data_IF_336046934533
#
_entry.id   IF_336046934533
#
_cell.length_a   1.000
_cell.length_b   1.000
_cell.length_c   1.000
_cell.angle_alpha   90.00
_cell.angle_beta   90.00
_cell.angle_gamma   90.00
#
_symmetry.space_group_name_H-M   'P 1'
#
loop_
_entity.id
_entity.type
_entity.pdbx_description
1 polymer ?
#
# COMPACT_ATOMS: atom_id res chain seq x y z
N UNK A 1 -37.13 -78.44 68.39
CA UNK A 1 -37.67 -78.96 66.65
C UNK A 1 -37.72 -77.94 66.00
N UNK A 2 -37.47 -78.10 64.61
CA UNK A 2 -37.58 -77.02 63.07
C UNK A 2 -36.06 -76.64 62.92
N UNK A 3 -35.50 -77.34 61.97
CA UNK A 3 -34.50 -77.06 61.68
C UNK A 3 -34.46 -75.89 60.44
N UNK A 4 -33.98 -74.60 59.99
CA UNK A 4 -33.48 -73.96 59.33
C UNK A 4 -32.57 -73.95 58.64
N UNK A 5 -33.22 -74.18 57.11
CA UNK A 5 -31.92 -74.08 55.71
C UNK A 5 -31.33 -72.91 55.51
N UNK A 6 -29.97 -72.97 55.41
CA UNK A 6 -29.06 -71.84 55.16
C UNK A 6 -29.15 -72.00 53.45
N UNK A 7 -29.57 -71.50 52.72
CA UNK A 7 -29.56 -71.42 51.30
C UNK A 7 -27.97 -69.88 51.01
N UNK A 8 -27.30 -70.91 50.83
CA UNK A 8 -26.15 -69.84 49.78
C UNK A 8 -25.63 -68.91 48.37
N UNK A 9 -26.24 -68.08 48.33
CA UNK A 9 -26.29 -67.27 47.46
C UNK A 9 -25.02 -66.93 46.72
N UNK A 10 -24.41 -67.68 45.43
CA UNK A 10 -23.20 -67.44 44.89
C UNK A 10 -23.70 -66.31 44.42
N UNK A 11 -22.52 -65.33 44.34
CA UNK A 11 -22.65 -63.48 43.25
C UNK A 11 -21.85 -64.25 42.89
N UNK A 12 -21.50 -63.77 41.25
CA UNK A 12 -20.88 -64.07 40.31
C UNK A 12 -20.56 -62.54 39.66
N UNK A 13 -18.87 -62.27 40.16
CA UNK A 13 -19.00 -61.10 39.90
C UNK A 13 -18.26 -61.01 38.20
N UNK A 14 -19.27 -60.80 36.95
CA UNK A 14 -18.28 -60.12 35.82
C UNK A 14 -17.71 -59.04 35.87
N UNK A 15 -16.62 -58.48 35.56
CA UNK A 15 -15.61 -57.88 35.21
C UNK A 15 -15.78 -57.56 33.83
N UNK A 16 -16.07 -56.35 33.91
CA UNK A 16 -16.36 -55.86 32.38
C UNK A 16 -15.03 -54.85 32.05
N UNK A 17 -14.45 -55.38 31.22
CA UNK A 17 -12.67 -54.61 31.05
C UNK A 17 -13.56 -53.56 29.80
N UNK A 18 -13.67 -52.48 30.35
CA UNK A 18 -13.92 -51.31 29.38
C UNK A 18 -12.71 -50.74 29.21
N UNK A 19 -11.82 -51.24 27.50
CA UNK A 19 -10.69 -50.97 27.33
C UNK A 19 -10.92 -49.14 26.47
N UNK A 20 -10.65 -48.18 26.77
CA UNK A 20 -10.31 -46.81 26.55
C UNK A 20 -8.82 -46.90 25.82
N UNK A 21 -9.46 -46.77 23.97
CA UNK A 21 -8.69 -46.22 23.18
C UNK A 21 -8.98 -45.31 23.41
N UNK A 22 -7.69 -44.58 24.04
CA UNK A 22 -6.98 -42.90 23.79
C UNK A 22 -6.73 -42.56 21.97
N UNK A 23 -7.94 -42.10 21.01
CA UNK A 23 -7.56 -41.60 20.20
C UNK A 23 -6.28 -40.24 20.50
N UNK A 24 -5.18 -39.98 20.40
CA UNK A 24 -4.05 -39.41 20.30
C UNK A 24 -4.43 -38.89 18.75
N UNK A 25 -5.33 -37.72 19.02
CA UNK A 25 -5.71 -36.96 17.67
C UNK A 25 -3.96 -35.83 17.61
N UNK A 26 -3.26 -36.36 16.51
CA UNK A 26 -2.09 -35.50 15.79
C UNK A 26 -2.06 -34.72 16.05
N UNK A 27 -2.54 -33.66 16.40
CA UNK A 27 -2.71 -31.95 16.34
C UNK A 27 -1.28 -31.73 14.86
N UNK A 28 -1.81 -31.83 14.06
CA UNK A 28 -1.07 -31.11 12.95
C UNK A 28 -0.63 -30.19 13.38
N UNK A 29 0.68 -29.64 13.46
CA UNK A 29 0.99 -28.32 13.20
C UNK A 29 1.25 -27.78 12.30
N UNK A 30 -0.13 -26.98 12.02
CA UNK A 30 -0.33 -26.05 10.32
C UNK A 30 1.18 -24.97 10.51
N UNK A 31 1.80 -25.58 9.54
CA UNK A 31 2.85 -24.91 9.14
C UNK A 31 2.63 -23.89 8.92
N UNK A 32 3.43 -22.42 9.37
CA UNK A 32 3.28 -21.10 9.25
C UNK A 32 2.81 -20.91 7.74
N UNK A 33 2.09 -20.37 7.39
CA UNK A 33 2.12 -19.76 5.78
C UNK A 33 3.04 -18.95 5.40
N UNK A 34 3.70 -19.58 3.88
CA UNK A 34 5.12 -19.45 3.11
C UNK A 34 4.89 -18.00 3.08
N UNK A 35 5.47 -17.10 3.50
CA UNK A 35 5.97 -16.11 2.92
C UNK A 35 5.54 -15.56 1.48
N UNK A 36 5.26 -14.19 0.93
CA UNK A 36 5.18 -13.85 -0.46
C UNK A 36 6.54 -13.50 -1.24
N UNK A 37 6.83 -14.19 -2.34
CA UNK A 37 8.19 -14.06 -2.86
C UNK A 37 7.84 -12.37 -3.43
N UNK A 38 9.16 -11.67 -3.64
CA UNK A 38 9.52 -10.70 -4.46
C UNK A 38 10.31 -9.66 -3.43
N UNK A 39 10.40 -8.46 -4.11
CA UNK A 39 11.35 -7.14 -3.74
C UNK A 39 10.21 -6.20 -3.09
N UNK A 40 10.41 -5.73 -2.19
CA UNK A 40 10.08 -4.23 -1.47
C UNK A 40 10.93 -3.60 -1.73
N UNK A 41 10.59 -2.03 -1.93
CA UNK A 41 11.23 -0.80 -2.28
C UNK A 41 10.26 0.40 -1.29
N UNK A 42 10.84 0.70 -0.17
CA UNK A 42 10.60 1.28 0.52
C UNK A 42 11.22 3.02 0.35
N UNK A 43 10.55 4.05 0.42
CA UNK A 43 11.46 5.56 0.81
C UNK A 43 11.21 6.00 1.91
N UNK A 44 12.42 6.35 2.59
CA UNK A 44 13.09 6.60 4.23
C UNK A 44 12.97 8.14 3.78
N UNK A 45 12.07 8.72 4.63
CA UNK A 45 11.98 10.05 4.73
C UNK A 45 13.42 10.69 5.27
N UNK A 46 13.01 10.11 6.35
CA UNK A 46 13.93 10.64 7.70
C UNK A 46 15.71 9.86 7.73
N UNK A 47 15.27 8.64 6.89
CA UNK A 47 17.32 8.35 6.77
C UNK A 47 17.41 8.74 5.45
N UNK A 48 16.60 9.47 4.61
CA UNK A 48 17.54 9.80 3.08
C UNK A 48 17.91 8.68 2.83
N UNK A 49 17.16 7.80 2.41
CA UNK A 49 17.29 6.67 1.88
C UNK A 49 16.25 5.84 1.27
N UNK A 50 16.57 4.96 0.62
CA UNK A 50 16.03 3.88 -0.10
C UNK A 50 16.16 2.43 0.17
N UNK A 51 15.33 1.73 0.88
CA UNK A 51 15.35 0.55 1.44
C UNK A 51 14.67 -0.58 0.26
N UNK A 52 15.56 -1.75 -0.29
CA UNK A 52 15.19 -3.00 -0.68
C UNK A 52 15.42 -3.95 -0.63
N UNK A 53 14.48 -4.56 0.38
CA UNK A 53 14.16 -5.60 1.12
C UNK A 53 13.64 -7.06 0.37
N UNK A 54 13.96 -8.51 0.55
CA UNK A 54 13.79 -9.44 0.30
C UNK A 54 12.17 -9.84 1.07
N UNK A 55 11.04 -10.23 0.85
CA UNK A 55 10.04 -10.27 1.11
C UNK A 55 9.67 -11.44 1.81
N UNK A 56 10.54 -12.90 1.26
CA UNK A 56 10.15 -14.03 1.45
C UNK A 56 11.51 -13.96 2.98
N UNK A 57 12.43 -13.55 2.93
CA UNK A 57 13.54 -13.95 3.86
C UNK A 57 13.47 -12.73 4.67
N UNK A 58 13.02 -11.32 4.86
CA UNK A 58 13.28 -10.37 5.69
C UNK A 58 14.47 -9.88 5.61
N UNK A 59 14.88 -9.77 4.59
CA UNK A 59 16.51 -9.92 4.33
C UNK A 59 16.96 -8.31 4.10
N UNK A 60 17.17 -7.31 4.28
CA UNK A 60 17.83 -6.31 3.61
C UNK A 60 19.10 -6.22 2.39
N UNK A 61 18.40 -6.33 1.30
CA UNK A 61 19.54 -6.76 -0.09
C UNK A 61 19.91 -5.40 -0.55
N UNK A 62 19.39 -4.10 0.30
CA UNK A 62 20.23 -2.84 -0.31
C UNK A 62 19.47 -1.84 0.58
N UNK A 63 20.39 -0.87 0.54
CA UNK A 63 19.90 0.62 1.21
C UNK A 63 20.76 1.53 1.01
N UNK A 64 19.99 2.23 0.04
CA UNK A 64 20.47 3.17 -1.60
C UNK A 64 20.46 4.61 -1.05
N UNK A 65 21.28 5.62 -0.81
CA UNK A 65 21.40 6.60 -0.41
C UNK A 65 20.25 7.46 -1.61
N UNK A 66 19.52 8.40 -0.99
CA UNK A 66 19.17 9.36 -1.60
C UNK A 66 18.93 10.59 -1.31
N UNK A 67 18.87 11.59 -2.00
CA UNK A 67 18.00 13.58 -1.79
C UNK A 67 17.72 13.70 -0.66
N UNK A 68 17.72 14.36 0.06
CA UNK A 68 16.67 14.36 1.36
C UNK A 68 15.18 14.40 1.45
N UNK A 69 14.21 13.95 2.38
CA UNK A 69 12.92 13.12 2.18
C UNK A 69 12.54 12.95 0.65
N UNK A 70 13.21 11.34 0.49
CA UNK A 70 12.41 10.55 -0.59
C UNK A 70 10.73 10.14 -0.15
N UNK A 71 9.78 9.78 -1.08
CA UNK A 71 8.43 10.43 -0.99
C UNK A 71 8.11 8.89 -1.06
N UNK A 72 8.05 9.02 -2.60
CA UNK A 72 7.17 8.25 -3.09
C UNK A 72 8.42 7.06 -4.17
N UNK A 73 7.26 6.05 -4.11
CA UNK A 73 8.11 4.97 -4.89
C UNK A 73 6.89 4.68 -5.86
N UNK A 74 7.44 4.15 -7.28
CA UNK A 74 6.79 3.94 -8.66
C UNK A 74 7.77 2.55 -9.13
N UNK A 75 6.84 1.30 -9.34
CA UNK A 75 7.40 -0.23 -10.02
C UNK A 75 7.12 -0.25 -11.19
N UNK A 76 7.65 -0.18 -12.40
CA UNK A 76 7.61 -0.54 -13.58
C UNK A 76 6.47 -1.92 -13.93
N UNK A 77 5.81 -1.69 -14.79
CA UNK A 77 4.92 -3.05 -15.14
C UNK A 77 5.55 -4.26 -15.13
N UNK A 78 6.81 -4.20 -15.69
CA UNK A 78 7.81 -5.59 -15.65
C UNK A 78 7.80 -5.66 -13.96
N UNK A 79 8.23 -5.02 -13.17
CA UNK A 79 8.96 -5.13 -12.00
C UNK A 79 9.96 -5.09 -11.21
N UNK A 80 11.00 -4.49 -13.06
CA UNK A 80 12.57 -4.41 -13.01
C UNK A 80 12.68 -2.85 -11.56
N UNK A 81 12.25 -2.14 -12.53
CA UNK A 81 12.44 -0.62 -12.11
C UNK A 81 11.46 -0.20 -10.86
N UNK A 82 12.35 0.54 -10.20
CA UNK A 82 11.80 1.21 -8.87
C UNK A 82 11.81 2.87 -9.09
N UNK A 83 11.25 3.77 -8.98
CA UNK A 83 12.08 5.16 -9.54
C UNK A 83 11.03 5.66 -7.81
N UNK A 84 11.98 6.41 -7.42
CA UNK A 84 11.92 6.70 -5.83
C UNK A 84 11.88 8.45 -5.79
N UNK A 85 10.90 9.12 -5.46
CA UNK A 85 10.84 10.48 -5.89
C UNK A 85 11.94 11.24 -5.01
N UNK A 86 12.76 12.22 -5.20
CA UNK A 86 13.63 13.05 -4.48
C UNK A 86 12.45 14.42 -4.02
N UNK A 87 11.92 14.39 -3.53
CA UNK A 87 10.97 15.97 -3.22
C UNK A 87 11.77 16.55 -1.78
N UNK A 88 12.34 16.68 -0.85
CA UNK A 88 12.99 17.19 -0.68
C UNK A 88 12.59 17.34 0.63
N UNK A 89 13.33 18.29 1.05
CA UNK A 89 12.41 19.11 2.80
C UNK A 89 12.43 21.00 2.94
N UNK A 90 12.42 20.78 4.09
CA UNK A 90 12.35 22.79 3.82
C UNK A 90 13.92 23.11 3.94
N UNK A 91 14.76 22.48 4.12
CA UNK A 91 16.10 23.03 3.40
C UNK A 91 16.55 22.70 2.24
N UNK A 92 16.70 21.66 1.49
CA UNK A 92 16.57 21.47 0.31
C UNK A 92 15.33 20.76 -0.31
N UNK A 93 14.94 22.04 -1.40
CA UNK A 93 14.03 21.73 -2.04
C UNK A 93 14.16 20.41 -3.49
N UNK A 94 13.93 19.41 -3.66
CA UNK A 94 14.22 18.49 -4.20
C UNK A 94 13.67 18.25 -5.82
N UNK A 95 14.05 18.01 -6.77
CA UNK A 95 13.42 17.97 -8.45
C UNK A 95 14.02 16.80 -9.43
N UNK A 96 14.43 15.90 -8.78
CA UNK A 96 14.98 14.26 -9.06
C UNK A 96 14.19 13.46 -8.54
N UNK A 97 14.62 12.36 -9.89
CA UNK A 97 14.12 11.03 -9.49
C UNK A 97 15.26 10.08 -8.99
N UNK A 98 15.45 9.26 -8.01
CA UNK A 98 16.37 8.39 -8.57
C UNK A 98 15.78 6.93 -8.80
N UNK A 99 16.07 6.30 -10.03
CA UNK A 99 16.00 4.69 -10.30
C UNK A 99 17.13 3.88 -10.18
N UNK A 100 16.45 2.41 -9.26
CA UNK A 100 16.94 1.56 -9.09
C UNK A 100 16.52 0.34 -9.96
N UNK A 101 17.46 -0.23 -10.16
CA UNK A 101 17.54 -1.57 -10.83
C UNK A 101 16.91 -2.72 -9.61
N UNK A 102 15.56 -3.49 -9.61
CA UNK A 102 15.27 -4.27 -8.43
C UNK A 102 16.12 -5.22 -8.22
N UNK A 103 16.55 -5.54 -9.55
CA UNK A 103 17.34 -7.17 -9.34
C UNK A 103 18.72 -6.92 -9.22
N UNK A 104 19.48 -5.58 -9.10
CA UNK A 104 20.44 -5.11 -8.77
C UNK A 104 21.61 -5.54 -9.60
N UNK A 105 21.21 -5.93 -11.43
CA UNK A 105 22.34 -5.72 -12.11
C UNK A 105 22.65 -4.69 -12.77
N UNK A 106 22.05 -3.26 -12.74
CA UNK A 106 22.49 -1.85 -13.30
C UNK A 106 22.67 -1.19 -12.07
N UNK A 107 23.65 -0.20 -11.64
CA UNK A 107 23.85 0.67 -10.49
C UNK A 107 22.77 1.69 -10.84
N UNK A 108 21.69 2.46 -9.47
CA UNK A 108 21.21 3.21 -9.03
C UNK A 108 21.69 4.43 -10.02
N UNK A 109 20.42 5.32 -11.23
CA UNK A 109 21.10 6.22 -11.51
C UNK A 109 19.97 7.77 -11.31
N UNK A 110 20.23 8.78 -11.28
CA UNK A 110 19.11 9.90 -11.28
C UNK A 110 18.67 10.70 -12.41
N UNK A 111 17.26 10.39 -12.63
CA UNK A 111 16.70 11.77 -13.55
C UNK A 111 16.43 12.78 -13.00
N UNK A 112 16.81 13.79 -13.41
CA UNK A 112 16.75 15.14 -12.92
C UNK A 112 15.44 16.04 -13.87
N UNK A 113 14.91 16.45 -12.81
CA UNK A 113 13.39 17.46 -13.41
C UNK A 113 13.57 19.19 -13.81
N UNK A 114 14.84 19.57 -13.88
CA UNK A 114 15.03 20.63 -13.85
C UNK A 114 14.34 21.56 -13.17
N UNK A 115 13.43 22.24 -13.54
CA UNK A 115 12.65 23.45 -12.66
C UNK A 115 11.42 23.19 -12.06
N UNK A 116 11.82 21.64 -12.40
CA UNK A 116 10.01 21.24 -11.47
C UNK A 116 10.46 20.38 -9.92
N UNK A 117 9.69 21.29 -9.19
CA UNK A 117 10.30 20.95 -7.89
C UNK A 117 9.15 20.38 -7.14
N UNK A 118 9.98 19.21 -6.30
CA UNK A 118 9.39 18.63 -5.38
C UNK A 118 8.18 17.49 -6.25
N UNK A 119 8.89 16.88 -6.77
CA UNK A 119 8.38 15.09 -7.06
C UNK A 119 7.31 14.90 -6.29
N UNK A 120 6.32 14.34 -6.47
CA UNK A 120 5.57 13.69 -5.48
C UNK A 120 5.10 12.01 -6.00
N UNK A 121 3.45 11.87 -6.10
CA UNK A 121 3.08 10.85 -6.88
C UNK A 121 3.69 10.25 -8.20
N UNK A 122 3.65 9.29 -8.39
CA UNK A 122 4.07 9.06 -9.95
C UNK A 122 3.24 7.73 -9.96
N UNK A 123 3.67 7.26 -11.33
CA UNK A 123 2.66 5.90 -12.16
C UNK A 123 3.92 5.81 -13.02
N UNK A 124 4.25 4.55 -13.55
CA UNK A 124 4.54 4.16 -15.08
C UNK A 124 3.55 4.21 -15.81
N UNK A 125 3.61 4.29 -17.11
CA UNK A 125 2.44 4.03 -18.11
C UNK A 125 2.61 2.62 -18.83
N UNK A 126 1.62 2.11 -19.22
CA UNK A 126 1.78 1.14 -19.89
C UNK A 126 2.92 0.77 -20.14
N UNK A 127 3.42 -0.58 -20.66
CA UNK A 127 4.88 -0.20 -21.47
C UNK A 127 6.04 0.10 -21.17
N UNK A 128 5.67 0.46 -19.52
CA UNK A 128 7.15 1.52 -19.06
C UNK A 128 7.98 2.11 -20.07
N UNK A 129 8.03 3.21 -20.94
CA UNK A 129 8.34 3.85 -21.97
C UNK A 129 8.42 5.19 -21.19
N UNK A 130 7.22 5.50 -20.40
CA UNK A 130 7.09 6.89 -20.15
C UNK A 130 6.33 7.11 -18.40
N UNK A 131 6.66 7.60 -17.48
CA UNK A 131 6.51 8.00 -16.06
C UNK A 131 5.55 9.29 -15.99
N UNK A 132 4.45 8.64 -15.28
CA UNK A 132 3.86 10.22 -15.10
C UNK A 132 4.34 10.67 -13.19
N UNK A 133 4.53 12.52 -13.33
CA UNK A 133 5.40 12.17 -12.25
C UNK A 133 4.34 14.06 -11.78
N UNK A 134 3.73 13.68 -10.61
CA UNK A 134 3.26 15.00 -9.73
C UNK A 134 4.89 15.71 -9.68
N UNK A 135 4.49 17.06 -9.75
CA UNK A 135 5.55 18.55 -9.33
C UNK A 135 4.76 19.20 -8.10
N UNK A 136 4.73 19.39 -6.90
CA UNK A 136 3.85 19.49 -6.31
C UNK A 136 3.73 21.60 -6.40
N UNK A 137 4.88 21.73 -6.27
CA UNK A 137 5.75 23.18 -6.30
C UNK A 137 5.46 23.76 -7.46
N UNK A 138 5.53 23.44 -8.04
CA UNK A 138 4.97 24.18 -9.74
C UNK A 138 3.76 23.80 -10.40
N UNK A 139 2.87 23.05 -9.81
CA UNK A 139 1.43 23.13 -9.95
C UNK A 139 1.47 22.21 -11.27
N UNK A 140 2.30 21.33 -11.85
CA UNK A 140 2.20 20.24 -13.12
C UNK A 140 2.62 18.71 -12.63
N UNK A 141 1.55 18.60 -13.74
CA UNK A 141 1.97 16.34 -14.33
C UNK A 141 2.75 16.78 -15.58
N UNK A 142 3.72 15.79 -15.02
CA UNK A 142 5.03 15.56 -15.71
C UNK A 142 4.75 14.23 -16.54
N UNK A 143 5.10 14.26 -17.79
CA UNK A 143 5.61 12.89 -18.71
C UNK A 143 6.98 12.96 -18.67
N UNK A 144 7.52 12.14 -18.31
CA UNK A 144 9.19 11.71 -18.13
C UNK A 144 9.53 10.62 -19.08
N UNK A 145 9.65 10.84 -20.22
CA UNK A 145 10.77 9.61 -20.88
C UNK A 145 11.90 8.52 -19.82
N UNK A 146 11.56 7.47 -19.83
CA UNK A 146 12.01 6.96 -18.99
C UNK A 146 13.19 6.45 -19.84
N UNK A 147 13.49 5.91 -20.50
CA UNK A 147 14.63 5.61 -21.51
C UNK A 147 15.66 7.07 -21.24
N UNK A 148 15.43 7.76 -22.11
CA UNK A 148 16.21 9.37 -22.12
C UNK A 148 16.60 10.01 -21.18
N UNK A 149 15.75 9.76 -19.80
CA UNK A 149 16.04 10.17 -18.48
C UNK A 149 15.93 11.93 -18.40
N UNK A 150 14.49 11.89 -19.00
CA UNK A 150 14.03 13.87 -19.05
C UNK A 150 12.52 13.93 -19.09
N UNK A 151 12.27 14.83 -18.98
CA UNK A 151 10.85 15.44 -18.91
C UNK A 151 10.77 15.98 -20.67
N UNK A 152 9.23 15.03 -20.59
CA UNK A 152 8.86 15.60 -22.72
C UNK A 152 7.97 16.10 -22.46
N UNK A 153 7.04 16.29 -21.41
CA UNK A 153 5.76 17.56 -21.45
C UNK A 153 5.44 17.62 -20.07
N UNK A 154 5.07 19.06 -19.48
CA UNK A 154 4.67 19.26 -18.18
C UNK A 154 3.16 19.91 -18.79
N UNK A 155 2.21 19.74 -18.30
CA UNK A 155 0.94 19.58 -18.24
C UNK A 155 0.89 20.31 -16.76
N UNK A 156 0.38 22.10 -17.03
CA UNK A 156 -0.14 22.51 -15.67
C UNK A 156 -1.41 22.18 -15.28
N UNK A 157 -1.59 22.07 -14.08
CA UNK A 157 -2.63 21.82 -13.13
C UNK A 157 -3.59 23.33 -12.92
N UNK A 158 -2.96 24.48 -13.31
CA UNK A 158 -3.11 25.79 -11.96
C UNK A 158 -3.34 25.27 -10.67
N UNK A 159 -3.39 24.18 -9.90
CA UNK A 159 -3.95 24.03 -8.47
C UNK A 159 -2.59 23.92 -7.88
N UNK A 160 -2.95 24.14 -6.63
CA UNK A 160 -2.43 24.29 -5.53
C UNK A 160 -2.05 22.91 -4.97
N UNK A 161 -0.54 22.42 -4.93
CA UNK A 161 -0.45 21.21 -4.48
C UNK A 161 -0.76 19.76 -4.98
N UNK A 162 -0.38 20.33 -6.62
CA UNK A 162 -0.68 18.87 -6.89
C UNK A 162 -0.27 17.65 -6.39
N UNK A 163 -0.42 16.71 -6.09
CA UNK A 163 0.08 16.04 -5.37
C UNK A 163 0.59 14.39 -5.71
N UNK A 164 -0.81 13.23 -5.08
CA UNK A 164 -0.57 12.55 -5.89
C UNK A 164 -1.24 11.98 -7.17
N UNK A 165 -0.75 11.24 -7.52
CA UNK A 165 -1.42 10.40 -9.14
C UNK A 165 -1.74 8.97 -8.94
N UNK A 166 -2.52 9.14 -10.09
CA UNK A 166 -3.41 7.53 -10.65
C UNK A 166 -3.53 7.78 -12.08
N UNK A 167 -3.13 6.70 -12.74
CA UNK A 167 -3.45 6.36 -14.36
C UNK A 167 -4.55 5.61 -14.47
N UNK A 168 -5.50 5.61 -15.39
CA UNK A 168 -6.77 4.62 -16.21
C UNK A 168 -5.53 3.49 -16.53
N UNK A 169 -6.01 2.37 -17.00
CA UNK A 169 -5.34 1.42 -16.59
C UNK A 169 -4.96 0.99 -18.52
N UNK A 170 -5.93 2.16 -19.05
CA UNK A 170 -5.17 2.00 -21.19
C UNK A 170 -4.07 3.69 -21.21
N UNK A 171 -3.52 3.87 -19.58
CA UNK A 171 -3.14 4.94 -19.65
C UNK A 171 -3.29 6.19 -20.77
N UNK A 172 -4.82 6.67 -20.55
CA UNK A 172 -5.25 7.22 -21.60
C UNK A 172 -5.48 8.45 -20.54
N UNK A 173 -5.77 8.10 -19.64
CA UNK A 173 -6.14 9.04 -18.17
C UNK A 173 -5.14 9.30 -16.85
N UNK A 174 -4.66 10.24 -16.69
CA UNK A 174 -3.87 10.58 -15.45
C UNK A 174 -4.83 11.03 -14.36
N UNK A 175 -5.61 11.27 -13.26
CA UNK A 175 -6.28 11.98 -12.08
C UNK A 175 -5.08 12.00 -11.09
N UNK A 176 -5.09 13.39 -10.77
CA UNK A 176 -4.08 13.79 -9.29
C UNK A 176 -5.08 15.08 -8.19
N UNK A 177 -4.38 14.28 -6.95
CA UNK A 177 -5.21 14.88 -6.05
C UNK A 177 -4.90 16.45 -5.95
N UNK A 178 -4.89 17.51 -5.36
CA UNK A 178 -4.63 19.22 -4.91
C UNK A 178 -5.58 19.08 -3.66
N UNK A 179 -4.20 19.36 -2.73
CA UNK A 179 -4.53 19.13 -1.30
C UNK A 179 -5.13 20.26 -0.91
N UNK A 180 -4.43 21.39 -1.63
CA UNK A 180 -4.94 23.14 -0.95
C UNK A 180 -6.03 23.63 -1.55
N UNK A 181 -6.68 23.13 -2.69
CA UNK A 181 -7.54 23.55 -3.58
C UNK A 181 -8.60 22.46 -3.59
N UNK A 182 -8.60 21.57 -2.37
CA UNK A 182 -9.79 20.70 -2.51
C UNK A 182 -10.42 19.97 -3.10
N UNK A 183 -9.46 19.61 -4.67
CA UNK A 183 -9.86 18.97 -5.84
C UNK A 183 -9.27 18.08 -6.58
N UNK A 184 -9.38 17.31 -7.39
CA UNK A 184 -8.76 16.50 -8.25
C UNK A 184 -9.37 17.08 -10.06
N UNK A 185 -8.00 17.27 -10.50
CA UNK A 185 -7.48 16.97 -11.51
C UNK A 185 -7.77 15.96 -12.58
N UNK A 186 -8.47 15.92 -13.51
CA UNK A 186 -8.21 15.10 -14.73
C UNK A 186 -7.13 14.99 -15.94
N UNK A 187 -6.66 14.45 -16.12
CA UNK A 187 -5.47 14.57 -17.36
C UNK A 187 -6.00 13.79 -18.28
N UNK A 188 -5.68 14.49 -19.35
CA UNK A 188 -5.71 13.73 -21.02
C UNK A 188 -4.58 13.63 -21.53
N UNK A 189 -3.84 12.47 -21.51
CA UNK A 189 -2.42 12.22 -21.41
C UNK A 189 -2.14 11.68 -22.88
N UNK A 190 -2.77 11.33 -23.49
CA UNK A 190 -3.09 10.97 -24.90
C UNK A 190 -2.71 12.75 -25.87
N UNK A 191 -3.75 13.59 -24.84
CA UNK A 191 -3.93 15.15 -25.31
C UNK A 191 -2.98 16.01 -25.33
N UNK A 192 -1.88 15.71 -24.05
CA UNK A 192 -1.38 16.43 -23.00
C UNK A 192 -1.70 17.84 -22.75
N UNK A 193 -2.91 17.72 -22.16
CA UNK A 193 -3.90 19.08 -21.52
C UNK A 193 -4.47 18.85 -20.33
N UNK A 194 -4.41 19.09 -19.68
CA UNK A 194 -5.52 19.52 -18.27
C UNK A 194 -7.14 19.25 -19.14
N UNK A 195 -7.39 18.39 -18.07
CA UNK A 195 -9.10 18.03 -19.24
C UNK A 195 -9.99 18.63 -18.53
N UNK A 196 -10.93 18.37 -16.99
CA UNK A 196 -11.29 18.89 -16.16
C UNK A 196 -10.83 18.97 -14.44
N UNK A 197 -11.55 19.78 -13.95
CA UNK A 197 -10.97 19.55 -11.92
C UNK A 197 -12.50 19.62 -11.88
N UNK A 198 -12.01 18.60 -10.47
CA UNK A 198 -13.72 18.35 -10.11
C UNK A 198 -13.21 18.80 -8.86
N UNK A 199 -14.17 19.45 -7.62
CA UNK A 199 -13.98 20.10 -6.59
C UNK A 199 -14.80 18.49 -5.85
N UNK A 200 -13.78 18.27 -4.55
CA UNK A 200 -14.10 17.55 -3.84
C UNK A 200 -14.66 17.79 -2.91
N UNK A 201 -13.61 18.12 -1.76
CA UNK A 201 -14.02 18.61 -0.29
C UNK A 201 -12.15 19.01 0.53
N UNK A 202 -12.10 19.49 1.10
CA UNK A 202 -11.26 20.14 2.29
C UNK A 202 -9.94 19.31 2.26
N UNK A 203 -8.17 19.27 1.89
CA UNK A 203 -7.47 18.73 2.07
C UNK A 203 -7.40 17.28 1.45
N UNK A 204 -7.82 17.22 0.71
CA UNK A 204 -7.43 15.59 -0.21
C UNK A 204 -6.54 15.33 -0.09
N UNK A 205 -5.76 13.86 -0.04
CA UNK A 205 -4.74 13.49 -0.17
C UNK A 205 -4.51 12.49 -0.72
N UNK A 206 -4.65 11.26 -0.42
CA UNK A 206 -4.66 9.58 -0.85
C UNK A 206 -5.40 9.32 -2.18
N UNK A 207 -5.13 8.78 -3.27
CA UNK A 207 -5.69 8.48 -4.54
C UNK A 207 -6.25 7.06 -4.74
N UNK A 208 -6.57 6.82 -5.55
CA UNK A 208 -7.07 4.79 -5.84
C UNK A 208 -7.74 4.98 -7.09
N UNK A 209 -7.60 4.11 -7.92
CA UNK A 209 -8.35 4.05 -8.97
C UNK A 209 -8.78 3.09 -9.14
N UNK A 210 -10.23 2.40 -9.69
CA UNK A 210 -10.43 0.99 -9.75
C UNK A 210 -10.17 0.67 -11.09
N UNK A 211 -9.98 -0.57 -10.92
CA UNK A 211 -9.16 -1.58 -12.17
C UNK A 211 -9.96 -1.63 -13.44
N UNK A 212 -11.42 -1.06 -13.30
CA UNK A 212 -12.31 -1.01 -14.39
C UNK A 212 -12.14 0.34 -14.69
N UNK A 213 -11.62 1.41 -14.12
CA UNK A 213 -11.32 2.77 -14.73
C UNK A 213 -13.03 3.90 -14.35
N UNK A 214 -13.63 3.18 -13.53
CA UNK A 214 -14.91 3.93 -13.23
C UNK A 214 -14.86 4.54 -12.53
N UNK A 215 -14.20 4.31 -11.28
CA UNK A 215 -14.50 5.26 -9.67
C UNK A 215 -13.27 5.60 -9.84
N UNK A 216 -12.94 6.71 -8.76
CA UNK A 216 -11.49 7.73 -8.23
C UNK A 216 -12.12 7.45 -6.83
N UNK A 217 -11.14 6.93 -5.60
CA UNK A 217 -11.67 6.81 -4.54
C UNK A 217 -10.56 7.97 -4.35
N UNK A 218 -10.90 8.79 -3.13
CA UNK A 218 -10.04 9.91 -2.70
C UNK A 218 -9.87 10.00 -1.10
N UNK A 219 -8.67 9.84 -0.58
CA UNK A 219 -8.95 10.35 1.20
C UNK A 219 -9.02 11.46 1.38
N UNK A 220 -9.97 12.31 1.99
CA UNK A 220 -9.91 13.51 2.97
C UNK A 220 -9.29 13.26 4.43
N UNK A 221 -8.62 13.88 4.13
CA UNK A 221 -7.55 13.51 5.81
C UNK A 221 -8.37 14.08 6.87
N UNK A 222 -8.80 15.67 6.91
CA UNK A 222 -9.43 16.67 7.43
C UNK A 222 -10.72 16.22 7.85
N UNK A 223 -11.91 15.90 6.52
CA UNK A 223 -12.76 15.37 6.41
C UNK A 223 -13.12 13.77 7.39
N UNK A 224 -11.92 13.18 7.45
CA UNK A 224 -12.37 12.09 7.97
C UNK A 224 -13.04 10.64 6.98
N UNK A 225 -13.21 10.90 5.49
CA UNK A 225 -13.84 10.15 4.70
C UNK A 225 -12.90 10.15 3.55
N UNK A 226 -13.47 8.95 3.12
CA UNK A 226 -13.04 8.19 1.71
C UNK A 226 -14.53 9.22 0.67
N UNK A 227 -13.98 9.86 -0.21
CA UNK A 227 -14.73 9.97 -1.03
C UNK A 227 -14.62 8.99 -2.44
N UNK A 228 -15.89 8.39 -2.83
CA UNK A 228 -15.66 7.55 -3.87
C UNK A 228 -16.36 8.38 -5.25
N UNK A 229 -15.76 8.86 -5.98
CA UNK A 229 -15.96 9.56 -7.87
C UNK A 229 -16.13 8.98 -8.41
N UNK A 230 -17.12 9.15 -9.51
CA UNK A 230 -17.67 9.29 -10.64
C UNK A 230 -15.92 9.46 -11.58
N UNK A 231 -15.68 8.71 -12.14
CA UNK A 231 -13.89 9.07 -13.07
C UNK A 231 -14.33 9.43 -14.54
N UNK A 232 -15.28 9.97 -14.81
CA UNK A 232 -15.71 10.36 -15.81
C UNK A 232 -16.60 11.59 -15.80
N UNK A 233 -17.37 11.93 -14.31
CA UNK A 233 -18.01 13.21 -14.48
C UNK A 233 -17.50 13.58 -13.58
N UNK A 234 -16.55 13.16 -12.34
CA UNK A 234 -16.44 13.62 -11.56
C UNK A 234 -16.95 13.69 -10.02
N UNK A 235 -18.25 13.19 -10.28
CA UNK A 235 -19.68 13.67 -9.39
C UNK A 235 -19.09 12.53 -8.29
N UNK A 236 -19.47 12.91 -7.10
CA UNK A 236 -19.63 12.11 -5.47
C UNK A 236 -20.78 10.99 -5.75
N UNK A 237 -20.13 9.81 -5.68
CA UNK A 237 -21.15 8.86 -6.00
C UNK A 237 -21.22 8.67 -4.51
N UNK A 238 -20.20 8.29 -3.49
CA UNK A 238 -20.41 8.03 -2.40
C UNK A 238 -19.68 9.01 -0.87
N UNK A 239 -20.02 8.65 -0.14
CA UNK A 239 -18.49 8.78 0.94
C UNK A 239 -18.84 8.53 1.94
N UNK A 240 -17.42 7.30 2.40
CA UNK A 240 -17.30 6.13 3.41
C UNK A 240 -16.69 7.11 4.50
N UNK A 241 -17.22 6.84 5.41
CA UNK A 241 -16.89 7.36 7.02
C UNK A 241 -16.11 6.44 7.86
N UNK A 242 -15.50 6.48 8.78
CA UNK A 242 -15.17 5.41 10.04
C UNK A 242 -13.52 5.25 10.32
N UNK A 243 -13.51 6.70 9.79
CA UNK A 243 -11.48 6.71 9.33
C UNK A 243 -11.00 7.99 10.61
N UNK A 244 -10.29 7.88 11.14
CA UNK A 244 -9.42 8.62 11.61
C UNK A 244 -8.34 10.00 11.22
N UNK A 245 -8.24 9.69 9.93
CA UNK A 245 -7.12 10.19 9.04
C UNK A 245 -7.07 9.51 7.93
N UNK A 246 -7.80 8.79 6.79
CA UNK A 246 -7.51 8.03 5.39
C UNK A 246 -6.41 8.30 4.62
N UNK A 247 -5.46 7.92 4.70
CA UNK A 247 -4.18 8.38 3.87
C UNK A 247 -3.83 8.23 2.54
N UNK A 248 -3.52 6.45 2.65
CA UNK A 248 -3.39 5.82 0.89
C UNK A 248 -4.79 4.99 0.89
N UNK A 249 -4.98 5.06 -0.17
CA UNK A 249 -5.71 3.82 -1.42
C UNK A 249 -5.45 2.74 -2.22
N UNK A 250 -5.12 1.33 -2.35
CA UNK A 250 -4.82 0.97 -2.88
C UNK A 250 -6.17 -0.27 -3.59
N UNK A 251 -6.49 -0.93 -4.64
CA UNK A 251 -7.32 -1.61 -5.21
C UNK A 251 -6.63 -3.09 -5.58
N UNK A 252 -7.34 -4.06 -5.39
CA UNK A 252 -6.90 -5.58 -5.55
C UNK A 252 -6.92 -5.62 -7.04
N UNK A 253 -6.16 -6.39 -7.77
CA UNK A 253 -6.26 -5.77 -9.47
C UNK A 253 -7.73 -6.27 -9.91
N UNK A 254 -8.36 -7.40 -8.92
CA UNK A 254 -9.88 -7.70 -9.48
C UNK A 254 -10.49 -7.15 -9.27
N UNK A 255 -10.38 -6.01 -8.39
CA UNK A 255 -11.62 -4.47 -7.93
C UNK A 255 -12.25 -5.30 -6.94
N UNK A 256 -12.09 -6.24 -6.19
CA UNK A 256 -13.38 -6.23 -5.15
C UNK A 256 -12.63 -5.93 -3.91
N UNK A 257 -11.40 -5.41 -3.49
CA UNK A 257 -10.88 -4.79 -2.50
C UNK A 257 -9.98 -3.38 -2.62
N UNK A 258 -10.38 -2.57 -1.61
CA UNK A 258 -9.68 -1.17 -1.73
C UNK A 258 -9.02 -1.98 -0.57
N UNK A 259 -7.70 -1.28 -0.04
CA UNK A 259 -6.86 -1.19 0.98
C UNK A 259 -6.87 0.29 1.46
N UNK A 260 -7.22 0.65 2.23
CA UNK A 260 -7.44 2.16 3.32
C UNK A 260 -5.80 1.80 4.07
N UNK A 261 -5.03 2.83 4.38
CA UNK A 261 -4.52 3.24 5.26
C UNK A 261 -4.94 4.14 6.19
N UNK A 262 -4.96 4.17 7.84
CA UNK A 262 -5.70 5.23 8.15
C UNK A 262 -4.63 5.64 9.56
N UNK A 263 -3.77 6.32 9.78
CA UNK A 263 -2.65 6.54 10.35
C UNK A 263 -3.13 7.66 11.64
N UNK A 264 -4.16 8.12 11.63
CA UNK A 264 -4.98 8.61 12.49
C UNK A 264 -5.66 7.83 13.83
N UNK A 265 -6.18 6.56 13.05
CA UNK A 265 -6.66 4.95 13.91
C UNK A 265 -6.22 4.55 14.04
N UNK A 266 -4.42 4.46 13.52
CA UNK A 266 -3.74 3.16 13.53
C UNK A 266 -4.44 2.47 13.37
N UNK A 267 -4.99 2.48 11.80
CA UNK A 267 -5.50 0.79 11.49
C UNK A 267 -5.35 1.01 9.74
N UNK A 268 -5.73 0.10 9.21
CA UNK A 268 -5.59 -0.77 7.70
C UNK A 268 -6.97 -1.24 7.60
N UNK A 269 -7.94 -0.64 6.66
CA UNK A 269 -9.38 -1.11 6.62
C UNK A 269 -9.46 -1.76 5.22
N UNK A 270 -9.65 -3.16 4.89
CA UNK A 270 -10.45 -3.60 3.68
C UNK A 270 -11.64 -3.60 3.47
N UNK A 271 -11.88 -2.64 2.35
CA UNK A 271 -13.09 -2.51 1.80
C UNK A 271 -13.85 -3.15 0.97
N UNK A 272 -14.75 -3.94 1.36
CA UNK A 272 -15.76 -4.29 -0.13
C UNK A 272 -15.91 -3.25 -1.06
N UNK A 273 -15.21 -3.42 -2.38
CA UNK A 273 -15.39 -2.20 -3.50
C UNK A 273 -17.08 -2.25 -3.89
N UNK A 274 -17.57 -3.34 -3.92
CA UNK A 274 -19.12 -3.43 -4.62
C UNK A 274 -20.31 -2.58 -3.68
N UNK A 275 -20.34 -3.59 -2.06
CA UNK A 275 -20.62 -2.79 -1.07
C UNK A 275 -20.20 -1.63 -0.59
N UNK A 276 -19.59 -1.04 -0.67
CA UNK A 276 -18.67 -0.43 -0.10
C UNK A 276 -18.33 -0.08 1.71
N UNK A 277 -18.55 -0.87 2.25
CA UNK A 277 -18.61 -1.87 3.58
C UNK A 277 -17.48 -1.95 4.02
N UNK A 278 -16.87 -1.50 4.92
CA UNK A 278 -15.37 -2.48 5.97
C UNK A 278 -15.94 -3.92 5.80
N UNK A 279 -14.82 -4.81 5.07
CA UNK A 279 -14.85 -6.52 5.18
C UNK A 279 -14.23 -6.54 6.18
N UNK A 280 -12.87 -5.73 6.67
CA UNK A 280 -12.20 -6.00 7.68
C UNK A 280 -11.38 -5.13 8.15
N UNK A 281 -10.97 -4.62 9.52
CA UNK A 281 -10.24 -3.79 10.28
C UNK A 281 -9.34 -4.23 11.00
N UNK A 282 -7.99 -3.59 10.37
CA UNK A 282 -7.22 -4.61 11.13
C UNK A 282 -6.39 -3.33 12.40
N UNK A 283 -6.23 -3.74 13.27
CA UNK A 283 -5.25 -2.52 14.41
C UNK A 283 -4.05 -2.89 14.22
N UNK A 284 -3.13 -1.93 13.75
CA UNK A 284 -1.75 -2.35 13.77
C UNK A 284 -0.93 -1.67 15.21
N UNK A 285 -1.69 -1.22 16.05
CA UNK A 285 -1.51 -0.47 17.41
C UNK A 285 -0.46 -1.74 18.26
N UNK A 286 -0.54 -2.88 17.66
CA UNK A 286 0.14 -3.81 18.46
C UNK A 286 1.62 -3.60 18.93
N UNK A 287 1.80 -4.35 20.21
CA UNK A 287 3.29 -3.60 20.95
C UNK A 287 4.25 -4.51 19.55
N UNK A 288 3.94 -5.58 18.75
CA UNK A 288 5.04 -6.55 17.71
C UNK A 288 4.94 -5.27 16.77
N UNK A 289 4.34 -4.31 16.34
CA UNK A 289 4.41 -3.29 15.16
C UNK A 289 5.07 -1.91 15.77
N UNK A 290 4.72 -1.91 17.16
CA UNK A 290 5.27 -0.07 17.67
C UNK A 290 7.08 -0.31 17.62
N UNK A 291 7.79 0.87 16.95
CA UNK A 291 9.24 1.48 17.22
C UNK A 291 8.76 1.43 19.05
N UNK A 292 9.80 2.25 20.06
CA UNK A 292 9.82 3.02 21.39
C UNK A 292 9.06 4.15 21.14
N UNK A 293 8.09 4.26 21.35
CA UNK A 293 7.58 5.79 21.61
C UNK A 293 6.80 6.74 20.93
N UNK A 294 5.98 5.73 19.97
CA UNK A 294 5.25 5.88 19.07
C UNK A 294 3.83 5.07 18.57
N UNK A 295 2.91 5.09 18.00
CA UNK A 295 2.07 4.51 17.16
C UNK A 295 2.73 4.18 15.48
N UNK A 296 2.44 3.18 15.25
CA UNK A 296 3.38 2.98 14.13
C UNK A 296 2.99 3.51 12.71
N UNK A 297 2.06 4.21 12.64
CA UNK A 297 1.73 5.00 11.40
C UNK A 297 1.43 4.47 10.21
N UNK A 298 0.59 4.05 9.72
CA UNK A 298 0.32 2.78 8.72
C UNK A 298 -0.20 4.14 7.89
N UNK A 299 0.81 3.83 6.49
CA UNK A 299 0.86 5.38 5.55
C UNK A 299 0.89 4.51 3.98
N UNK A 300 1.81 4.58 3.81
CA UNK A 300 2.01 3.74 2.25
C UNK A 300 1.33 2.77 1.55
N UNK A 301 0.50 2.44 0.88
CA UNK A 301 0.12 1.08 0.42
C UNK A 301 0.61 0.71 -0.79
N UNK A 302 0.95 -0.50 -1.38
CA UNK A 302 1.13 -1.57 -2.56
C UNK A 302 0.08 -2.40 -2.08
N UNK A 303 0.09 -3.29 -3.56
CA UNK A 303 -1.04 -4.46 -3.33
C UNK A 303 0.40 -4.97 -4.55
N UNK A 304 0.41 -6.74 -4.29
CA UNK A 304 1.29 -7.72 -4.94
C UNK A 304 0.41 -7.72 -6.14
N UNK A 305 1.06 -7.90 -7.30
CA UNK A 305 0.34 -8.19 -9.10
C UNK A 305 -1.24 -9.19 -8.66
N UNK A 306 -0.91 -10.33 -7.58
CA UNK A 306 -1.45 -11.22 -7.74
C UNK A 306 -2.94 -10.45 -7.08
N UNK A 307 -2.92 -9.86 -6.25
CA UNK A 307 -3.96 -9.08 -5.24
C UNK A 307 -3.93 -10.05 -3.98
N UNK A 308 -3.20 -11.10 -3.82
CA UNK A 308 -3.14 -11.58 -2.44
C UNK A 308 -2.78 -10.92 -1.38
N UNK A 309 -1.61 -9.87 -1.31
CA UNK A 309 -0.82 -9.43 -0.24
C UNK A 309 -1.27 -8.00 -0.71
N UNK A 310 -1.21 -7.50 0.55
CA UNK A 310 -1.46 -5.55 1.29
C UNK A 310 0.27 -5.40 1.42
N UNK A 311 1.20 -4.35 0.94
CA UNK A 311 2.26 -3.54 1.88
C UNK A 311 1.95 -2.38 2.29
N UNK A 312 2.31 -2.07 3.41
CA UNK A 312 1.95 -1.29 4.12
C UNK A 312 3.13 -0.62 5.40
N UNK A 313 3.20 0.50 4.72
CA UNK A 313 4.29 1.19 5.86
C UNK A 313 4.01 1.74 7.21
N UNK A 314 4.67 1.53 7.82
CA UNK A 314 4.41 1.40 9.43
C UNK A 314 5.93 2.55 9.42
N UNK A 315 4.97 4.14 9.41
CA UNK A 315 6.41 5.02 9.18
C UNK A 315 6.77 5.61 10.90
N UNK A 316 6.32 5.43 11.62
CA UNK A 316 7.01 5.75 12.94
C UNK A 316 7.93 4.35 13.54
N UNK A 317 7.60 3.33 13.06
CA UNK A 317 7.85 1.87 13.78
C UNK A 317 9.14 1.41 12.60
N UNK A 318 9.68 2.78 11.55
CA UNK A 318 10.67 1.93 10.46
C UNK A 318 10.42 0.60 9.61
N UNK A 319 9.00 -0.18 9.52
CA UNK A 319 9.04 -1.38 8.83
C UNK A 319 7.80 -1.27 7.88
N UNK A 320 7.72 -2.61 7.32
CA UNK A 320 6.67 -2.52 6.14
C UNK A 320 5.87 -3.84 7.06
N UNK A 321 4.48 -3.83 7.38
CA UNK A 321 3.25 -4.49 7.02
C UNK A 321 3.53 -5.44 6.47
N UNK A 322 3.17 -6.77 6.39
CA UNK A 322 3.19 -7.84 4.76
C UNK A 322 1.54 -8.12 5.52
N UNK A 323 0.51 -7.79 4.76
CA UNK A 323 -0.56 -8.54 4.75
C UNK A 323 -1.45 -9.34 4.07
N UNK A 324 -2.12 -10.49 4.43
CA UNK A 324 -2.43 -11.46 3.63
C UNK A 324 -4.15 -10.47 3.90
N UNK A 325 -4.44 -10.75 2.34
CA UNK A 325 -5.77 -9.94 2.16
C UNK A 325 -6.92 -10.79 2.62
N UNK A 326 -6.83 -11.79 1.94
CA UNK A 326 -7.78 -13.05 2.16
C UNK A 326 -8.19 -13.30 3.70
N UNK A 327 -7.28 -13.32 4.36
CA UNK A 327 -7.89 -13.41 5.55
C UNK A 327 -7.56 -12.55 6.49
N UNK A 328 -6.74 -11.06 6.19
CA UNK A 328 -6.92 -9.67 6.92
C UNK A 328 -6.36 -9.82 8.16
N UNK A 329 -5.05 -11.06 7.83
CA UNK A 329 -3.84 -10.78 9.00
C UNK A 329 -2.22 -10.36 8.80
N UNK A 330 -2.07 -10.02 9.31
CA UNK A 330 -0.26 -9.17 9.38
C UNK A 330 0.50 -10.63 9.05
N UNK A 331 1.03 -11.25 8.28
CA UNK A 331 2.42 -12.51 7.96
C UNK A 331 3.26 -12.17 8.79
N UNK A 332 3.91 -11.02 8.78
CA UNK A 332 5.12 -10.46 8.68
C UNK A 332 5.61 -8.79 8.87
N UNK A 333 6.80 -8.38 9.47
CA UNK A 333 6.81 -7.29 9.16
C UNK A 333 8.59 -6.93 8.62
N UNK A 334 8.73 -6.19 7.87
CA UNK A 334 9.91 -6.27 7.04
C UNK A 334 10.64 -4.91 7.83
N UNK A 335 12.19 -4.37 7.78
CA UNK A 335 12.82 -3.43 8.83
C UNK A 335 13.37 -2.90 7.25
N UNK A 336 12.76 -1.66 7.48
CA UNK A 336 12.68 -0.79 6.47
C UNK A 336 13.75 0.68 7.28
N UNK A 337 13.92 1.55 6.28
CA UNK A 337 14.43 3.04 7.62
C UNK A 337 13.82 3.88 8.20
N UNK A 338 13.58 4.65 8.88
CA UNK A 338 12.82 5.59 9.69
C UNK A 338 12.80 6.42 8.84
N UNK A 339 11.32 7.07 9.25
CA UNK A 339 9.94 7.52 8.09
C UNK A 339 9.79 6.86 6.81
N UNK A 340 10.01 5.78 6.38
CA UNK A 340 9.35 5.23 5.84
C UNK A 340 7.35 5.63 5.41
N UNK A 341 7.25 6.16 3.72
CA UNK A 341 6.19 6.57 3.31
C UNK A 341 5.83 5.65 1.76
N UNK A 342 6.75 6.42 1.34
CA UNK A 342 6.01 5.45 0.11
C UNK A 342 6.79 4.08 -0.26
N UNK A 343 6.12 2.91 -1.43
CA UNK A 343 6.41 2.04 -1.48
C UNK A 343 5.88 1.40 -2.46
N UNK A 344 6.84 0.18 -2.83
CA UNK A 344 6.44 -0.07 -4.63
C UNK A 344 6.98 -1.66 -4.08
N UNK A 345 6.58 -2.72 -4.96
CA UNK A 345 6.60 -4.35 -4.73
C UNK A 345 6.70 -4.61 -6.11
N UNK A 346 7.77 -5.53 -6.03
CA UNK A 346 8.38 -6.17 -7.33
C UNK A 346 7.91 -7.70 -7.58
N UNK A 347 7.53 -8.19 -8.01
CA UNK A 347 7.34 -9.86 -8.38
C UNK A 347 8.97 -10.35 -8.43
N UNK A 348 9.50 -9.52 -8.88
CA UNK A 348 11.19 -9.79 -9.06
C UNK A 348 12.18 -9.99 -7.55
N UNK A 349 12.62 -11.19 -7.62
CA UNK A 349 13.60 -11.42 -6.53
C UNK A 349 15.28 -11.14 -6.29
N UNK A 350 15.72 -10.08 -5.77
CA UNK A 350 17.28 -9.97 -6.16
C UNK A 350 18.25 -11.02 -5.88
#
# INVERSE_FOLDING_TARGET
MTAGVRSRVLVTLLHSACSLTALAGVARAQSAPALPRGTVVAANMDAASASVVDVATGRALATIPTVPGPHEVAISGDGRWAVVSGYGNRQAIGSSLLVIDVTGAAAPRTIELGSYLRPHGMRFLPGDKQLVVTSEATKNVLLVDFAAGRVDTAISTGQPATHMVVTSADGRFAFTTNISAGSVSRIDLARRRLDTTFVVGARIEGIGISPDGREVWVAGNESHLVYVLDAARGTILDTLGGFGFPYRIGFTPDGKTAVVSDPGAEKVQLIDVATRKPRAVIDMSGAALVASGGGPSPQGVTISKDGATAYVTLKAAGRVAVIDIATARVLTTLTVGGGSDGIGVSQLVR
#
